data_IF_705208390424
#
_entry.id   IF_705208390424
#
_cell.length_a   1.000
_cell.length_b   1.000
_cell.length_c   1.000
_cell.angle_alpha   90.00
_cell.angle_beta   90.00
_cell.angle_gamma   90.00
#
_symmetry.space_group_name_H-M   'P 1'
#
loop_
_entity.id
_entity.type
_entity.pdbx_description
1 polymer ?
#
# COMPACT_ATOMS: atom_id res chain seq x y z
N UNK A 1 1.31 14.89 -9.81
CA UNK A 1 1.01 14.00 -10.97
C UNK A 1 2.06 13.28 -10.12
N UNK A 2 2.93 13.18 -9.31
CA UNK A 2 3.13 11.82 -8.31
C UNK A 2 2.24 10.99 -7.78
N UNK A 3 1.04 11.89 -6.81
CA UNK A 3 0.04 11.18 -5.89
C UNK A 3 -0.96 10.85 -6.79
N UNK A 4 -1.02 11.28 -7.90
CA UNK A 4 -2.18 10.75 -8.85
C UNK A 4 -2.20 9.69 -9.35
N UNK A 5 -0.72 9.45 -9.53
CA UNK A 5 0.39 7.95 -10.39
C UNK A 5 0.31 7.16 -9.02
N UNK A 6 0.56 7.40 -7.89
CA UNK A 6 0.39 6.56 -6.88
C UNK A 6 -1.01 6.02 -6.15
N UNK A 7 -2.25 7.25 -6.21
CA UNK A 7 -3.40 6.69 -6.35
C UNK A 7 -3.71 5.41 -6.81
N UNK A 8 -4.05 6.05 -8.33
CA UNK A 8 -4.33 4.65 -9.80
C UNK A 8 -3.15 3.80 -9.45
N UNK A 9 -1.98 3.19 -9.03
CA UNK A 9 -1.41 2.48 -8.43
C UNK A 9 -1.73 1.55 -7.71
N UNK A 10 -2.36 2.13 -6.65
CA UNK A 10 -3.02 1.41 -4.99
C UNK A 10 -4.49 0.73 -5.17
N UNK A 11 -5.56 1.82 -6.58
CA UNK A 11 -6.46 1.44 -6.05
C UNK A 11 -7.02 1.30 -7.29
N UNK A 12 -6.40 1.44 -8.36
CA UNK A 12 -7.12 0.85 -10.00
C UNK A 12 -6.53 0.35 -10.46
N UNK A 13 -7.51 -1.20 -11.11
CA UNK A 13 -7.01 -2.23 -11.45
C UNK A 13 -6.37 -2.16 -12.86
N UNK A 14 -5.26 -0.78 -13.21
CA UNK A 14 -4.75 -0.68 -14.52
C UNK A 14 -4.00 -1.88 -14.96
N UNK A 15 -4.11 -2.27 -16.28
CA UNK A 15 -3.69 -3.68 -16.66
C UNK A 15 -2.26 -3.12 -16.90
N UNK A 16 -1.96 -2.50 -16.77
CA UNK A 16 -0.10 -1.97 -16.60
C UNK A 16 0.86 -1.84 -15.41
N UNK A 17 0.41 -2.57 -14.64
CA UNK A 17 0.73 -2.49 -13.19
C UNK A 17 2.46 -2.28 -13.38
N UNK A 18 2.67 -3.38 -13.85
CA UNK A 18 4.26 -3.70 -14.40
C UNK A 18 5.41 -2.51 -14.96
N UNK A 19 4.21 -2.19 -15.57
CA UNK A 19 4.86 -0.65 -16.71
C UNK A 19 5.34 0.35 -15.60
N UNK A 20 4.60 0.65 -14.68
CA UNK A 20 4.05 1.86 -13.89
C UNK A 20 4.80 1.87 -12.45
N UNK A 21 5.13 0.68 -12.26
CA UNK A 21 6.79 0.66 -10.79
C UNK A 21 7.50 1.26 -11.04
N UNK A 22 8.47 0.80 -12.53
CA UNK A 22 9.79 1.27 -12.86
C UNK A 22 10.05 2.75 -12.76
N UNK A 23 9.41 3.64 -13.86
CA UNK A 23 9.28 5.13 -13.68
C UNK A 23 8.44 5.42 -12.18
N UNK A 24 7.57 4.95 -11.83
CA UNK A 24 7.16 5.09 -10.29
C UNK A 24 8.93 5.61 -9.66
N UNK A 25 9.44 4.64 -9.68
CA UNK A 25 10.78 4.81 -8.39
C UNK A 25 11.58 6.16 -9.14
N UNK A 26 11.31 6.10 -10.40
CA UNK A 26 12.41 7.47 -10.73
C UNK A 26 11.94 8.49 -10.24
N UNK A 27 10.39 8.78 -10.04
CA UNK A 27 9.50 9.76 -9.46
C UNK A 27 9.69 10.19 -8.30
N UNK A 28 9.68 8.83 -7.38
CA UNK A 28 9.75 9.04 -5.84
C UNK A 28 11.18 9.73 -5.86
N UNK A 29 12.32 9.36 -6.21
CA UNK A 29 13.42 9.64 -6.18
C UNK A 29 13.57 11.23 -6.70
N UNK A 30 13.14 11.15 -7.51
CA UNK A 30 13.52 12.41 -7.93
C UNK A 30 12.62 13.83 -7.37
N UNK A 31 11.79 13.27 -6.46
CA UNK A 31 10.37 14.25 -5.95
C UNK A 31 10.44 13.58 -4.34
N UNK A 32 11.01 13.11 -3.49
CA UNK A 32 11.12 12.08 -2.17
C UNK A 32 10.54 13.04 -1.39
N UNK A 33 10.99 14.45 -1.31
CA UNK A 33 9.91 15.04 -0.42
C UNK A 33 8.29 15.42 -0.84
N UNK A 34 7.49 15.51 -1.87
CA UNK A 34 6.66 15.20 -2.29
C UNK A 34 5.97 13.93 -1.91
N UNK A 35 7.21 12.90 -1.92
CA UNK A 35 6.30 11.42 -1.26
C UNK A 35 6.16 11.21 -0.24
N UNK A 36 7.04 11.81 0.54
CA UNK A 36 6.77 11.60 2.50
C UNK A 36 5.63 12.81 2.53
N UNK A 37 5.40 14.12 2.03
CA UNK A 37 4.49 14.79 2.38
C UNK A 37 3.22 14.17 1.77
N UNK A 38 3.23 13.47 0.94
CA UNK A 38 1.68 12.64 0.46
C UNK A 38 1.83 10.89 1.59
N UNK A 39 2.42 10.72 1.58
CA UNK A 39 2.62 9.49 2.77
C UNK A 39 2.20 9.80 3.88
N UNK A 40 2.84 11.17 4.28
CA UNK A 40 2.43 11.52 5.65
C UNK A 40 0.67 12.14 5.95
N UNK A 41 0.25 12.91 4.73
CA UNK A 41 -1.22 13.14 4.12
C UNK A 41 -2.15 12.25 4.27
N UNK A 42 -1.89 10.80 3.27
CA UNK A 42 -2.40 9.54 3.37
C UNK A 42 -2.53 8.97 4.94
N UNK A 43 -1.55 9.16 5.74
CA UNK A 43 -1.71 8.26 6.92
C UNK A 43 -2.24 8.81 7.70
N UNK A 44 -2.48 10.31 8.21
CA UNK A 44 -3.09 10.79 8.74
C UNK A 44 -4.67 10.84 8.12
N UNK A 45 -4.99 10.50 7.61
CA UNK A 45 -6.43 10.06 6.57
C UNK A 45 -6.80 8.84 7.09
N UNK A 46 -6.25 8.10 7.81
CA UNK A 46 -6.29 6.72 8.01
C UNK A 46 -6.92 6.66 9.50
N UNK A 47 -8.03 5.55 10.03
CA UNK A 47 -8.07 5.00 11.35
C UNK A 47 -7.15 4.86 12.18
N UNK A 48 -6.84 5.47 13.41
CA UNK A 48 -5.94 4.79 14.62
C UNK A 48 -5.54 3.77 14.61
N UNK A 49 -6.37 2.52 14.04
CA UNK A 49 -6.26 1.05 14.52
C UNK A 49 -5.61 0.88 13.05
N UNK A 50 -5.35 0.92 11.50
CA UNK A 50 -5.25 0.99 10.64
C UNK A 50 -3.85 1.63 10.57
N UNK A 51 -3.85 2.60 11.46
CA UNK A 51 -1.91 3.67 10.56
C UNK A 51 -1.05 2.56 10.51
N UNK A 52 -0.86 1.76 12.00
CA UNK A 52 0.12 1.21 12.02
C UNK A 52 0.95 0.28 10.96
N UNK A 53 -0.23 -0.51 10.90
CA UNK A 53 -0.33 -1.51 9.63
C UNK A 53 0.05 -0.97 8.35
N UNK A 54 -0.27 0.47 7.81
CA UNK A 54 -0.35 1.50 6.29
C UNK A 54 1.59 1.46 6.59
N UNK A 55 1.99 2.41 8.00
CA UNK A 55 3.18 2.33 8.23
C UNK A 55 4.62 1.43 7.98
N UNK A 56 3.96 0.15 8.24
CA UNK A 56 4.73 -1.12 8.05
C UNK A 56 4.78 -1.39 6.67
N UNK A 57 3.22 -1.57 5.73
CA UNK A 57 3.46 -1.06 4.61
C UNK A 57 4.18 -0.45 3.56
N UNK A 58 5.05 0.73 4.35
CA UNK A 58 5.46 1.68 3.25
C UNK A 58 6.61 1.39 3.73
N UNK A 59 7.17 0.79 4.94
CA UNK A 59 8.21 0.65 5.16
C UNK A 59 8.48 -0.40 4.52
N UNK A 60 8.36 -1.82 4.32
CA UNK A 60 7.97 -2.20 3.26
C UNK A 60 8.09 -2.49 1.76
N UNK A 61 7.75 -0.97 1.13
CA UNK A 61 7.66 -0.52 -0.04
C UNK A 61 8.86 -0.70 -0.64
N UNK A 62 9.77 0.23 0.56
CA UNK A 62 11.03 0.67 0.23
C UNK A 62 12.00 0.10 0.83
N UNK A 63 11.71 -1.12 0.91
CA UNK A 63 13.29 -2.39 1.38
C UNK A 63 14.16 -2.83 0.78
N UNK A 64 15.23 -2.34 1.19
CA UNK A 64 16.08 -2.89 0.15
C UNK A 64 16.23 -2.13 -1.02
N UNK A 65 15.12 -1.16 -1.19
CA UNK A 65 15.39 -0.25 -2.31
C UNK A 65 16.14 1.49 -1.98
N UNK A 66 17.66 1.36 -2.75
CA UNK A 66 18.68 2.23 -3.14
C UNK A 66 18.71 3.39 -4.13
N UNK A 67 19.35 5.10 -3.34
CA UNK A 67 18.91 6.05 -4.44
C UNK A 67 19.51 5.92 -5.71
N UNK A 68 19.01 4.72 -6.53
CA UNK A 68 19.83 5.10 -7.64
C UNK A 68 18.66 3.94 -8.66
N UNK A 69 18.63 4.08 -9.87
CA UNK A 69 17.60 3.47 -11.18
C UNK A 69 18.29 2.24 -11.85
N UNK A 70 19.48 1.54 -11.18
CA UNK A 70 19.98 0.37 -11.10
C UNK A 70 18.75 -0.98 -12.08
N UNK A 71 19.23 -1.29 -12.77
CA UNK A 71 18.20 -2.41 -13.05
C UNK A 71 17.46 -3.70 -11.57
N UNK A 72 18.51 -3.98 -10.83
CA UNK A 72 18.44 -4.63 -9.61
C UNK A 72 17.39 -3.80 -8.93
N UNK A 73 17.68 -2.61 -8.49
CA UNK A 73 16.86 -1.78 -7.82
C UNK A 73 15.61 -1.65 -8.00
N UNK A 74 15.35 -1.56 -9.45
CA UNK A 74 14.15 -1.15 -10.17
C UNK A 74 13.09 -2.73 -9.68
N UNK A 75 13.97 -3.38 -10.21
CA UNK A 75 13.25 -4.76 -10.00
C UNK A 75 12.93 -5.18 -8.36
N UNK A 76 13.51 -4.52 -7.54
CA UNK A 76 13.75 -4.95 -6.11
C UNK A 76 12.23 -4.05 -5.39
N UNK A 77 12.06 -2.75 -5.95
CA UNK A 77 10.68 -1.77 -6.07
C UNK A 77 10.16 -2.53 -6.60
N UNK A 78 9.68 -2.95 -7.95
CA UNK A 78 8.61 -3.36 -8.39
C UNK A 78 7.92 -4.69 -7.66
N UNK A 79 8.91 -5.74 -7.00
CA UNK A 79 8.59 -6.91 -6.13
C UNK A 79 7.80 -6.18 -4.69
N UNK A 80 8.57 -5.14 -4.15
CA UNK A 80 8.03 -4.51 -3.23
C UNK A 80 6.47 -3.98 -3.22
N UNK A 81 6.24 -3.31 -4.73
CA UNK A 81 5.11 -3.00 -4.79
C UNK A 81 4.24 -3.79 -5.30
N UNK A 82 4.30 -5.08 -5.77
CA UNK A 82 3.01 -5.99 -5.63
C UNK A 82 3.20 -6.68 -4.24
N UNK A 83 3.65 -6.44 -3.39
CA UNK A 83 3.61 -7.13 -1.71
C UNK A 83 2.58 -5.72 -1.55
N UNK A 84 3.49 -4.85 -1.43
CA UNK A 84 2.83 -3.26 -0.42
C UNK A 84 1.11 -3.12 -0.90
N UNK A 85 0.90 -3.36 -2.41
CA UNK A 85 -0.70 -3.53 -2.65
C UNK A 85 -1.40 -4.54 -2.13
N UNK A 86 -1.15 -5.64 -2.03
CA UNK A 86 -1.86 -7.07 -1.77
C UNK A 86 -2.29 -6.63 -0.29
N UNK A 87 -0.86 -6.32 0.26
CA UNK A 87 -0.85 -5.93 2.15
C UNK A 87 -2.07 -4.65 1.85
N UNK A 88 -2.41 -4.01 1.89
CA UNK A 88 -2.81 -2.29 1.27
C UNK A 88 -4.56 -2.64 1.27
N UNK A 89 -4.58 -3.91 0.14
CA UNK A 89 -6.17 -4.19 0.24
C UNK A 89 -6.39 -5.43 0.92
N UNK A 90 -5.80 -5.80 1.95
CA UNK A 90 -5.79 -6.76 3.32
C UNK A 90 -6.16 -5.64 4.47
N UNK A 91 -5.55 -4.49 4.28
CA UNK A 91 -5.95 -3.76 5.44
C UNK A 91 -7.21 -2.95 5.47
N UNK A 92 -7.30 -2.84 3.92
CA UNK A 92 -8.51 -2.47 3.80
C UNK A 92 -10.03 -3.23 3.46
N UNK A 93 -9.78 -4.94 3.28
CA UNK A 93 -10.55 -5.52 3.33
C UNK A 93 -11.09 -6.17 4.92
N UNK A 94 -9.68 -6.24 5.32
CA UNK A 94 -10.13 -6.21 7.23
C UNK A 94 -10.91 -5.38 7.98
N UNK A 95 -11.49 -4.44 7.17
CA UNK A 95 -13.30 -3.83 7.39
C UNK A 95 -14.28 -5.05 7.71
N UNK A 96 -14.18 -5.90 6.63
CA UNK A 96 -15.53 -6.92 6.63
C UNK A 96 -16.08 -8.23 7.16
N UNK A 97 -14.14 -8.83 7.69
CA UNK A 97 -14.12 -10.06 8.08
C UNK A 97 -14.39 -9.50 10.30
N UNK A 98 -13.87 -8.18 10.50
CA UNK A 98 -14.06 -7.99 11.96
C UNK A 98 -15.45 -7.43 12.32
N UNK A 99 -16.87 -7.68 11.47
CA UNK A 99 -17.67 -7.53 10.99
C UNK A 99 -18.69 -8.34 11.25
N UNK A 100 -18.42 -9.51 11.10
CA UNK A 100 -19.03 -10.93 11.32
C UNK A 100 -18.59 -11.63 12.27
N UNK A 101 -18.87 -11.30 13.50
CA UNK A 101 -19.20 -12.12 14.34
C UNK A 101 -20.71 -13.06 14.11
N UNK A 102 -20.40 -14.42 13.61
CA UNK A 102 -21.67 -14.85 13.84
C UNK A 102 -22.32 -15.33 15.57
N UNK A 103 -23.35 -14.39 15.95
CA UNK A 103 -24.03 -14.70 17.23
C UNK A 103 -24.20 -16.60 17.01
N UNK A 104 -23.61 -16.93 17.80
CA UNK A 104 -24.31 -18.28 18.39
C UNK A 104 -25.39 -18.11 18.76
N UNK A 105 -26.52 -18.43 18.12
CA UNK A 105 -27.93 -18.76 18.55
C UNK A 105 -27.53 -20.13 19.19
N UNK A 106 -27.07 -20.39 20.50
CA UNK A 106 -27.46 -21.23 21.64
C UNK A 106 -29.00 -21.69 21.51
N UNK A 107 -29.80 -22.23 20.63
CA UNK A 107 -31.03 -22.81 20.80
C UNK A 107 -31.64 -22.39 22.27
N UNK A 108 -33.02 -22.36 22.42
CA UNK A 108 -33.98 -22.79 23.26
C UNK A 108 -33.55 -24.12 23.47
N UNK A 109 -33.32 -25.04 24.48
CA UNK A 109 -34.31 -26.34 24.89
C UNK A 109 -34.13 -26.68 26.54
N UNK A 110 -34.84 -26.24 27.96
CA UNK A 110 -35.04 -26.99 28.64
C UNK A 110 -35.50 -25.71 29.93
#
# INVERSE_FOLDING_TARGET
MLSTILNASLFEDVKCQWSLSRPLLGLILLQEECFQQWKMELLANQPQDKRAAFEEAFTSLMDGVERNLSTRNKDTFTQNMNMFRKTIQEIIKGDVMSAVQPVPVADMMS
#
